data_IF_579344066417
#
_entry.id   IF_579344066417
#
_cell.length_a   1.000
_cell.length_b   1.000
_cell.length_c   1.000
_cell.angle_alpha   90.00
_cell.angle_beta   90.00
_cell.angle_gamma   90.00
#
_symmetry.space_group_name_H-M   'P 1'
#
loop_
_entity.id
_entity.type
_entity.pdbx_description
1 polymer ?
#
# COMPACT_ATOMS: atom_id res chain seq x y z
N UNK A 1 3.26 11.50 -13.89
CA UNK A 1 2.50 10.01 -15.61
C UNK A 1 1.40 10.27 -15.50
N UNK A 2 0.35 9.40 -16.42
CA UNK A 2 -1.32 9.44 -16.10
C UNK A 2 -1.21 9.52 -14.79
N UNK A 3 -2.58 10.49 -14.53
CA UNK A 3 -3.39 10.21 -13.51
C UNK A 3 -3.59 8.78 -13.06
N UNK A 4 -3.62 8.15 -11.79
CA UNK A 4 -4.38 6.93 -11.72
C UNK A 4 -6.21 7.24 -11.04
N UNK A 5 -7.02 6.54 -11.96
CA UNK A 5 -8.51 6.87 -11.79
C UNK A 5 -8.83 6.20 -10.30
N UNK A 6 -9.78 7.04 -9.47
CA UNK A 6 -10.47 6.39 -8.29
C UNK A 6 -10.41 4.79 -8.22
N UNK A 7 -10.62 3.95 -8.83
CA UNK A 7 -10.69 2.50 -8.45
C UNK A 7 -9.45 2.16 -8.78
N UNK A 8 -8.43 2.07 -9.31
CA UNK A 8 -7.38 1.89 -9.28
C UNK A 8 -6.54 2.09 -7.90
N UNK A 9 -6.66 3.96 -7.77
CA UNK A 9 -6.26 4.34 -6.23
C UNK A 9 -6.86 2.93 -5.31
N UNK A 10 -7.86 2.90 -4.92
CA UNK A 10 -8.49 2.10 -4.54
C UNK A 10 -7.66 0.62 -4.17
N UNK A 11 -7.81 0.10 -4.93
CA UNK A 11 -6.74 -1.15 -5.23
C UNK A 11 -5.54 -1.58 -4.22
N UNK A 12 -5.00 -0.37 -4.65
CA UNK A 12 -3.27 0.14 -4.25
C UNK A 12 -3.64 -0.06 -2.65
N UNK A 13 -4.54 0.76 -1.83
CA UNK A 13 -4.86 0.62 -0.53
C UNK A 13 -5.58 -0.50 -0.18
N UNK A 14 -6.23 -1.09 -0.71
CA UNK A 14 -6.73 -2.41 -0.39
C UNK A 14 -5.80 -3.50 -0.08
N UNK A 15 -4.97 -3.51 -1.15
CA UNK A 15 -3.74 -4.78 -1.43
C UNK A 15 -2.61 -4.04 -0.50
N UNK A 16 -2.39 -3.21 0.15
CA UNK A 16 -1.90 -2.69 1.35
C UNK A 16 -2.57 -3.24 2.64
N UNK A 17 -3.67 -3.00 2.72
CA UNK A 17 -4.25 -3.60 4.07
C UNK A 17 -4.39 -5.24 4.24
N UNK A 18 -4.76 -5.96 2.98
CA UNK A 18 -4.26 -7.58 2.22
C UNK A 18 -3.14 -8.01 2.75
N UNK A 19 -1.98 -7.08 2.66
CA UNK A 19 -0.81 -7.56 3.20
C UNK A 19 -0.34 -7.27 4.46
N UNK A 20 -0.66 -6.28 4.99
CA UNK A 20 -1.00 -6.35 6.48
C UNK A 20 -1.89 -7.34 7.11
N UNK A 21 -2.86 -7.50 7.19
CA UNK A 21 -3.57 -8.43 7.46
C UNK A 21 -2.79 -10.13 7.59
N UNK A 22 -2.22 -10.23 6.35
CA UNK A 22 -1.25 -11.80 5.61
C UNK A 22 -0.48 -11.85 6.27
N UNK A 23 0.61 -10.24 6.99
CA UNK A 23 1.46 -10.93 7.73
C UNK A 23 0.79 -11.02 9.60
N UNK A 24 0.24 -10.28 10.00
CA UNK A 24 -0.64 -10.66 11.28
C UNK A 24 -1.03 -11.97 11.44
N UNK A 25 -1.60 -12.76 10.40
CA UNK A 25 -2.15 -13.87 9.65
C UNK A 25 -0.77 -14.91 10.51
N UNK A 26 0.08 -14.84 9.65
CA UNK A 26 1.37 -15.60 9.52
C UNK A 26 1.56 -15.60 10.95
N UNK A 27 2.11 -14.63 11.97
CA UNK A 27 2.30 -14.24 13.14
C UNK A 27 1.79 -15.22 14.26
N UNK A 28 0.51 -14.81 13.81
CA UNK A 28 -0.42 -15.73 14.46
C UNK A 28 -0.54 -17.52 14.07
N UNK A 29 -0.57 -17.48 13.11
CA UNK A 29 -0.02 -18.91 13.26
C UNK A 29 1.11 -19.51 13.38
N UNK A 30 2.49 -18.85 13.48
CA UNK A 30 3.50 -18.91 14.42
C UNK A 30 3.31 -19.04 15.96
N UNK A 31 2.52 -18.14 16.43
CA UNK A 31 1.87 -18.10 17.87
C UNK A 31 1.32 -19.44 17.98
N UNK A 32 0.47 -19.96 17.33
CA UNK A 32 -0.50 -21.37 17.52
C UNK A 32 0.29 -22.05 17.52
N UNK A 33 1.57 -22.27 16.65
CA UNK A 33 2.24 -23.72 16.90
C UNK A 33 3.22 -23.90 17.53
N UNK A 34 3.75 -22.65 18.01
CA UNK A 34 5.16 -22.27 18.90
C UNK A 34 6.21 -22.30 17.70
N UNK A 35 6.63 -21.89 16.85
CA UNK A 35 7.16 -21.88 16.34
C UNK A 35 7.94 -20.47 16.06
N UNK A 36 8.57 -19.97 16.27
CA UNK A 36 9.64 -18.65 16.10
C UNK A 36 10.08 -18.23 14.50
N UNK A 37 9.94 -19.16 13.36
CA UNK A 37 10.39 -18.87 12.63
C UNK A 37 9.29 -18.46 11.99
N UNK A 38 8.25 -18.15 11.97
CA UNK A 38 6.91 -17.72 11.46
C UNK A 38 7.23 -16.21 11.94
N UNK A 39 7.35 -15.72 12.79
CA UNK A 39 7.34 -14.37 13.27
C UNK A 39 8.49 -13.83 12.12
N UNK A 40 9.88 -14.58 11.94
CA UNK A 40 10.87 -14.22 10.92
C UNK A 40 10.71 -13.97 10.18
N UNK A 41 9.35 -14.80 8.76
CA UNK A 41 8.95 -15.02 7.94
C UNK A 41 8.02 -13.71 7.71
N UNK A 42 7.05 -13.38 8.96
CA UNK A 42 6.44 -11.70 8.86
C UNK A 42 6.87 -10.51 9.10
N UNK A 43 8.72 -10.95 9.65
CA UNK A 43 9.61 -9.57 9.79
C UNK A 43 9.95 -9.91 7.89
N UNK A 44 10.62 -10.79 7.70
CA UNK A 44 10.80 -11.19 6.02
C UNK A 44 10.01 -10.70 5.64
N UNK A 45 8.66 -9.95 5.23
CA UNK A 45 7.75 -9.88 4.62
C UNK A 45 7.58 -7.87 4.95
N UNK A 46 7.88 -7.83 5.70
CA UNK A 46 7.99 -5.86 6.12
C UNK A 46 8.44 -5.14 4.76
N UNK A 47 9.79 -5.93 3.86
CA UNK A 47 10.31 -4.66 2.85
C UNK A 47 9.70 -4.33 1.67
N UNK A 48 8.56 -5.91 1.29
CA UNK A 48 7.52 -5.73 0.25
C UNK A 48 6.30 -4.26 0.57
N UNK A 49 5.83 -4.60 1.98
CA UNK A 49 5.24 -3.82 2.50
C UNK A 49 5.84 -1.94 2.51
N UNK A 50 6.76 -1.70 2.88
CA UNK A 50 7.52 -0.53 2.59
C UNK A 50 7.51 -0.44 1.08
N UNK A 51 8.15 -1.13 0.09
CA UNK A 51 7.98 -0.53 -1.13
C UNK A 51 6.93 -0.40 -1.59
N UNK A 52 5.77 -1.12 -1.29
CA UNK A 52 4.19 -0.70 -1.55
C UNK A 52 3.77 0.92 -0.85
N UNK A 53 4.06 1.05 -0.13
CA UNK A 53 3.89 1.99 0.49
C UNK A 53 4.66 3.49 -0.32
N UNK A 54 5.87 3.07 0.03
CA UNK A 54 6.29 4.00 -0.89
C UNK A 54 5.91 4.39 -2.45
N UNK A 55 5.13 3.24 -3.08
CA UNK A 55 4.11 3.56 -4.70
C UNK A 55 3.36 4.57 -4.41
N UNK A 56 2.51 3.96 -3.53
CA UNK A 56 1.26 4.38 -2.77
C UNK A 56 1.63 6.14 -2.90
N UNK A 57 2.83 6.64 -1.71
CA UNK A 57 3.02 8.09 -1.54
C UNK A 57 3.23 8.61 -2.80
N UNK A 58 4.29 8.16 -4.09
CA UNK A 58 4.34 8.45 -4.89
C UNK A 58 3.15 8.95 -5.87
N UNK A 59 2.15 8.03 -6.01
CA UNK A 59 0.90 8.39 -6.25
C UNK A 59 0.35 8.96 -6.09
N UNK A 60 0.08 9.26 -4.55
CA UNK A 60 -0.63 10.10 -4.07
C UNK A 60 -0.43 11.77 -4.53
N UNK A 61 1.40 11.89 -4.66
CA UNK A 61 1.46 13.26 -4.83
C UNK A 61 1.09 13.91 -6.63
N UNK A 62 1.73 12.30 -7.18
CA UNK A 62 1.46 12.77 -8.54
C UNK A 62 0.05 12.88 -8.96
N UNK A 63 -0.86 12.06 -8.27
CA UNK A 63 -2.28 12.64 -8.72
C UNK A 63 -2.53 13.95 -8.06
N UNK A 64 -2.28 14.72 -7.03
CA UNK A 64 -2.76 15.45 -6.17
C UNK A 64 -1.93 16.78 -7.38
N UNK A 65 -0.80 16.74 -7.81
CA UNK A 65 -0.40 17.64 -8.45
C UNK A 65 -1.03 17.81 -9.93
N UNK A 66 -1.52 16.78 -10.39
CA UNK A 66 -2.56 16.82 -11.71
C UNK A 66 -3.99 17.20 -11.46
N UNK A 67 -4.24 16.62 -10.29
CA UNK A 67 -5.92 17.56 -9.65
C UNK A 67 -5.90 18.86 -9.74
N UNK A 68 -4.30 19.64 -9.01
CA UNK A 68 -4.36 21.13 -8.79
C UNK A 68 -4.57 21.71 -10.27
N UNK A 69 -3.76 21.17 -10.98
CA UNK A 69 -3.38 21.55 -12.66
C UNK A 69 -4.30 21.86 -13.31
N UNK A 70 -5.25 20.58 -12.62
CA UNK A 70 -6.84 20.86 -13.90
C UNK A 70 -7.66 21.80 -13.56
N UNK A 71 -7.64 21.76 -11.99
CA UNK A 71 -8.53 23.15 -11.37
C UNK A 71 -8.18 24.49 -11.76
N UNK A 72 -6.91 25.02 -12.08
CA UNK A 72 -6.59 26.03 -12.83
C UNK A 72 -6.71 26.34 -13.94
N UNK A 73 -7.41 25.37 -14.75
CA UNK A 73 -7.85 25.87 -16.49
C UNK A 73 -9.79 26.23 -16.34
N UNK A 74 -10.17 26.39 -15.54
CA UNK A 74 -11.66 26.90 -15.09
C UNK A 74 -11.43 28.28 -15.53
N UNK A 75 -11.85 28.93 -16.94
CA UNK A 75 -11.91 29.90 -17.63
C UNK A 75 -12.56 30.95 -16.42
N UNK A 76 -11.99 31.84 -16.32
CA UNK A 76 -12.32 33.45 -15.30
C UNK A 76 -13.78 33.75 -16.23
#
# INVERSE_FOLDING_TARGET
MHALSLPTWWIHVTSVLEWCLAMGLVVRYGRLRGEADWCWLAMAMTPALVSAMCACTWHAFDNADSLATNLDHRPR
#
